data_IF_357055903670
#
_entry.id   IF_357055903670
#
_cell.length_a   1.000
_cell.length_b   1.000
_cell.length_c   1.000
_cell.angle_alpha   90.00
_cell.angle_beta   90.00
_cell.angle_gamma   90.00
#
_symmetry.space_group_name_H-M   'P 1'
#
loop_
_entity.id
_entity.type
_entity.pdbx_description
1 polymer ?
#
# COMPACT_ATOMS: atom_id res chain seq x y z
N UNK A 1 -11.45 91.22 38.88
CA UNK A 1 -12.44 90.16 37.89
C UNK A 1 -11.32 89.80 37.03
N UNK A 2 -9.88 89.01 36.87
CA UNK A 2 -9.16 89.09 35.77
C UNK A 2 -8.36 88.01 35.75
N UNK A 3 -8.01 86.70 36.18
CA UNK A 3 -7.28 86.05 36.35
C UNK A 3 -7.40 84.43 36.32
N UNK A 4 -8.70 83.93 36.86
CA UNK A 4 -9.12 82.87 36.77
C UNK A 4 -9.87 82.14 35.66
N UNK A 5 -9.98 82.38 34.63
CA UNK A 5 -10.75 82.23 33.53
C UNK A 5 -9.51 81.50 32.43
N UNK A 6 -7.90 82.07 32.58
CA UNK A 6 -7.15 81.62 31.17
C UNK A 6 -6.72 80.51 31.58
N UNK A 7 -6.65 79.45 33.00
CA UNK A 7 -6.11 78.38 32.97
C UNK A 7 -6.81 77.30 32.92
N UNK A 8 -8.42 77.56 32.92
CA UNK A 8 -9.39 76.27 32.76
C UNK A 8 -9.34 75.71 31.23
N UNK A 9 -8.93 76.91 29.73
CA UNK A 9 -9.41 77.12 28.77
C UNK A 9 -7.38 76.19 28.12
N UNK A 10 -6.89 76.46 29.25
CA UNK A 10 -5.42 75.62 28.17
C UNK A 10 -5.05 74.28 28.85
N UNK A 11 -6.00 73.64 30.06
CA UNK A 11 -5.82 72.08 30.02
C UNK A 11 -6.88 71.87 29.12
N UNK A 12 -7.83 71.97 28.65
CA UNK A 12 -9.28 71.54 28.34
C UNK A 12 -8.25 71.02 26.32
N UNK A 13 -7.81 71.63 26.18
CA UNK A 13 -6.72 71.58 24.55
C UNK A 13 -6.03 70.42 24.77
N UNK A 14 -5.14 70.30 25.74
CA UNK A 14 -3.65 69.31 26.04
C UNK A 14 -4.56 68.58 26.03
N UNK A 15 -5.67 67.77 27.07
CA UNK A 15 -6.41 66.95 27.40
C UNK A 15 -7.16 66.09 26.08
N UNK A 16 -7.63 67.25 25.25
CA UNK A 16 -8.41 66.61 23.93
C UNK A 16 -7.55 66.25 22.76
N UNK A 17 -5.82 66.73 22.67
CA UNK A 17 -4.82 66.49 22.10
C UNK A 17 -4.56 64.65 21.97
N UNK A 18 -4.80 64.87 23.73
CA UNK A 18 -4.04 63.44 24.52
C UNK A 18 -4.95 62.56 24.14
N UNK A 19 -6.50 62.57 24.08
CA UNK A 19 -7.25 61.79 24.00
C UNK A 19 -7.39 61.36 22.04
N UNK A 20 -6.97 62.09 21.68
CA UNK A 20 -6.90 62.36 19.76
C UNK A 20 -5.47 61.33 19.36
N UNK A 21 -4.48 61.46 19.92
CA UNK A 21 -3.08 61.05 20.02
C UNK A 21 -3.52 59.27 20.51
N UNK A 22 -4.20 59.14 21.61
CA UNK A 22 -4.62 57.88 22.19
C UNK A 22 -5.21 57.08 21.42
N UNK A 23 -6.62 57.76 20.97
CA UNK A 23 -6.94 57.12 19.87
C UNK A 23 -6.87 56.69 18.48
N UNK A 24 -5.60 57.54 18.08
CA UNK A 24 -4.96 57.09 16.91
C UNK A 24 -3.72 55.45 17.29
N UNK A 25 -3.28 56.03 18.06
CA UNK A 25 -2.46 54.73 19.02
C UNK A 25 -3.31 53.50 19.12
N UNK A 26 -4.53 53.37 19.24
CA UNK A 26 -5.45 52.22 19.65
C UNK A 26 -5.88 51.81 18.21
N UNK A 27 -6.51 52.86 17.53
CA UNK A 27 -6.37 52.36 16.00
C UNK A 27 -5.28 51.71 14.91
N UNK A 28 -4.19 52.45 15.30
CA UNK A 28 -3.05 51.50 14.66
C UNK A 28 -2.93 49.88 15.06
N UNK A 29 -2.74 49.99 16.39
CA UNK A 29 -2.51 48.63 17.08
C UNK A 29 -4.10 47.68 16.73
N UNK A 30 -5.81 47.87 16.71
CA UNK A 30 -6.63 47.46 16.05
C UNK A 30 -6.04 46.63 14.75
N UNK A 31 -5.64 47.74 13.59
CA UNK A 31 -5.19 47.70 12.07
C UNK A 31 -3.84 46.41 11.91
N UNK A 32 -3.07 46.90 12.75
CA UNK A 32 -1.87 45.91 13.11
C UNK A 32 -2.34 44.74 13.93
N UNK A 33 -3.16 44.63 14.40
CA UNK A 33 -3.49 42.99 14.88
C UNK A 33 -4.58 42.18 13.70
N UNK A 34 -5.12 43.16 12.85
CA UNK A 34 -6.16 42.77 11.84
C UNK A 34 -5.29 42.38 10.47
N UNK A 35 -3.96 42.75 10.94
CA UNK A 35 -3.26 42.88 9.56
C UNK A 35 -2.27 41.89 9.51
N UNK A 36 -2.06 41.54 10.91
CA UNK A 36 -1.33 40.27 11.49
C UNK A 36 -2.08 39.08 11.49
N UNK A 37 -3.77 39.08 12.34
CA UNK A 37 -4.29 37.55 11.85
C UNK A 37 -4.67 37.49 10.56
N UNK A 38 -4.35 38.46 9.39
CA UNK A 38 -5.04 38.30 8.20
C UNK A 38 -3.88 37.13 7.81
N UNK A 39 -2.60 37.53 7.74
CA UNK A 39 -1.51 37.54 7.11
C UNK A 39 -1.27 35.46 7.64
N UNK A 40 -1.68 35.62 9.08
CA UNK A 40 -1.59 33.95 9.98
C UNK A 40 -2.51 33.20 9.20
N UNK A 41 -3.49 33.78 8.80
CA UNK A 41 -4.78 33.25 8.24
C UNK A 41 -4.32 32.60 6.01
N UNK A 42 -3.70 33.82 5.96
CA UNK A 42 -3.12 33.41 4.92
C UNK A 42 -2.18 32.17 4.50
N UNK A 43 -1.19 32.11 5.56
CA UNK A 43 -0.14 31.20 5.78
C UNK A 43 -0.50 30.29 6.77
N UNK A 44 -1.91 30.04 6.88
CA UNK A 44 -2.09 28.46 7.37
C UNK A 44 -3.04 28.01 6.18
N UNK A 45 -4.10 29.10 5.17
CA UNK A 45 -4.47 28.18 4.20
C UNK A 45 -3.32 27.88 3.22
N UNK A 46 -2.40 28.66 3.09
CA UNK A 46 -1.11 28.49 2.08
C UNK A 46 -0.36 26.67 2.96
N UNK A 47 -0.29 27.07 4.05
CA UNK A 47 0.59 25.55 4.35
C UNK A 47 -0.85 24.33 4.31
N UNK A 48 -2.11 24.70 4.32
CA UNK A 48 -3.25 23.53 4.13
C UNK A 48 -3.02 23.30 2.50
N UNK A 49 -2.84 24.01 1.71
CA UNK A 49 -3.21 23.78 0.31
C UNK A 49 -1.93 22.86 -0.45
N UNK A 50 -0.09 23.48 0.61
CA UNK A 50 0.90 22.70 0.37
C UNK A 50 0.23 21.04 0.68
N UNK A 51 0.20 20.93 2.04
CA UNK A 51 0.14 19.99 2.56
C UNK A 51 -1.01 18.60 2.26
N UNK A 52 -1.95 19.54 0.88
CA UNK A 52 -2.83 18.59 0.38
C UNK A 52 -2.03 18.48 -1.30
N UNK A 53 -1.73 19.23 -1.53
CA UNK A 53 -1.01 19.15 -2.48
C UNK A 53 0.25 17.72 -2.46
N UNK A 54 1.05 17.80 -1.49
CA UNK A 54 1.96 16.72 -0.78
C UNK A 54 1.34 15.11 -0.80
N UNK A 55 -0.11 15.35 0.00
CA UNK A 55 -0.98 14.29 0.47
C UNK A 55 -1.39 13.47 -1.20
N UNK A 56 -1.80 14.31 -1.94
CA UNK A 56 -2.40 14.48 -3.49
C UNK A 56 -0.99 13.21 -4.13
N UNK A 57 0.25 14.27 -4.34
CA UNK A 57 1.29 13.81 -4.75
C UNK A 57 1.79 12.48 -4.34
N UNK A 58 2.30 11.98 -3.45
CA UNK A 58 1.83 10.96 -1.97
C UNK A 58 1.16 9.55 -2.79
N UNK A 59 -0.21 10.27 -2.90
CA UNK A 59 -1.11 9.12 -3.40
C UNK A 59 -0.98 8.99 -4.65
N UNK A 60 -0.83 9.38 -5.24
CA UNK A 60 -0.21 9.73 -6.55
C UNK A 60 0.77 8.67 -7.03
N UNK A 61 2.11 8.92 -6.49
CA UNK A 61 3.07 8.37 -5.92
C UNK A 61 2.99 6.72 -5.72
N UNK A 62 2.49 6.70 -4.56
CA UNK A 62 1.97 5.31 -4.28
C UNK A 62 0.81 4.32 -5.25
N UNK A 63 0.39 5.16 -5.97
CA UNK A 63 -0.69 4.74 -7.04
C UNK A 63 0.55 3.93 -8.10
N UNK A 64 1.33 4.81 -8.54
CA UNK A 64 2.59 4.05 -9.63
C UNK A 64 3.62 3.26 -9.27
N UNK A 65 3.36 3.28 -7.97
CA UNK A 65 4.28 1.99 -7.38
C UNK A 65 3.38 0.46 -7.19
N UNK A 66 2.61 0.71 -7.29
CA UNK A 66 1.37 -0.27 -7.62
C UNK A 66 1.79 -1.38 -8.47
N UNK A 67 2.37 -2.63 -7.82
CA UNK A 67 3.39 -3.68 -9.25
C UNK A 67 1.73 -3.54 -10.51
N UNK A 68 1.96 -3.58 -11.62
CA UNK A 68 1.10 -3.78 -12.66
C UNK A 68 0.67 -4.97 -12.86
N UNK A 69 -0.87 -5.55 -12.19
CA UNK A 69 -0.80 -7.21 -12.29
C UNK A 69 -1.82 -7.19 -13.61
N UNK A 70 -1.53 -8.62 -14.46
CA UNK A 70 -2.07 -8.59 -15.42
C UNK A 70 -3.33 -8.88 -15.58
N UNK A 71 -4.45 -8.09 -16.56
CA UNK A 71 -5.62 -8.96 -16.38
C UNK A 71 -6.14 -10.34 -16.12
N UNK A 72 -6.98 -11.17 -15.64
CA UNK A 72 -7.63 -12.41 -16.15
C UNK A 72 -8.45 -12.17 -17.46
N UNK A 73 -7.94 -13.39 -18.53
CA UNK A 73 -8.60 -13.81 -19.94
C UNK A 73 -9.56 -15.25 -19.19
N UNK A 74 -10.70 -14.29 -19.23
CA UNK A 74 -12.12 -15.63 -19.17
C UNK A 74 -12.34 -16.55 -20.17
N UNK A 75 -12.05 -16.63 -21.37
CA UNK A 75 -11.56 -17.47 -22.43
C UNK A 75 -11.11 -18.82 -21.57
N UNK A 76 -9.97 -17.90 -21.52
CA UNK A 76 -8.29 -19.41 -21.12
C UNK A 76 -9.08 -20.31 -19.84
N UNK A 77 -9.09 -22.05 -20.47
CA UNK A 77 -9.45 -22.84 -19.95
C UNK A 77 -7.65 -22.95 -18.68
N UNK A 78 -8.03 -23.56 -17.92
CA UNK A 78 -7.16 -24.40 -16.95
C UNK A 78 -6.20 -25.66 -17.88
N UNK A 79 -4.87 -25.20 -17.93
CA UNK A 79 -4.39 -26.44 -18.84
C UNK A 79 -4.72 -27.34 -17.75
N UNK A 80 -4.28 -28.38 -18.96
CA UNK A 80 -4.31 -29.99 -18.28
C UNK A 80 -3.27 -30.48 -17.39
N UNK A 81 -1.63 -29.61 -17.68
CA UNK A 81 -0.72 -29.66 -17.63
C UNK A 81 0.12 -28.18 -16.89
N UNK A 82 -0.13 -28.10 -15.96
CA UNK A 82 1.44 -26.96 -15.31
C UNK A 82 2.43 -26.98 -15.33
N UNK A 83 3.10 -26.53 -16.72
CA UNK A 83 4.85 -26.29 -16.77
C UNK A 83 5.59 -26.14 -15.78
N UNK A 84 6.18 -26.84 -15.25
CA UNK A 84 7.60 -26.31 -14.18
C UNK A 84 7.62 -25.47 -14.49
N UNK A 85 7.96 -23.85 -13.84
CA UNK A 85 8.45 -22.37 -13.87
C UNK A 85 9.97 -23.17 -14.06
N UNK A 86 10.88 -23.06 -14.54
CA UNK A 86 12.41 -22.94 -14.19
C UNK A 86 12.98 -21.91 -13.86
N UNK A 87 13.70 -21.84 -12.36
CA UNK A 87 13.77 -20.92 -11.45
C UNK A 87 14.54 -19.75 -12.46
N UNK A 88 14.36 -18.55 -11.68
CA UNK A 88 15.38 -17.34 -12.27
C UNK A 88 16.75 -17.71 -12.67
N UNK A 89 17.40 -18.56 -11.73
CA UNK A 89 18.65 -18.96 -11.96
C UNK A 89 18.99 -19.67 -13.65
N UNK A 90 18.12 -21.03 -13.34
CA UNK A 90 18.22 -21.83 -14.46
C UNK A 90 17.65 -20.84 -15.66
N UNK A 91 16.98 -19.54 -15.98
CA UNK A 91 16.62 -18.94 -16.93
C UNK A 91 17.58 -18.20 -17.53
N UNK A 92 18.29 -17.37 -16.71
CA UNK A 92 19.76 -16.80 -16.42
C UNK A 92 20.93 -17.54 -17.04
N UNK A 93 20.82 -18.81 -16.36
CA UNK A 93 22.20 -19.87 -17.24
C UNK A 93 21.24 -20.36 -18.43
N UNK A 94 20.15 -20.28 -18.91
CA UNK A 94 20.10 -20.67 -20.41
C UNK A 94 19.52 -19.67 -21.33
N UNK A 95 19.68 -18.56 -21.21
CA UNK A 95 20.09 -17.20 -21.54
C UNK A 95 21.08 -17.04 -21.51
N UNK A 96 22.78 -17.05 -20.85
CA UNK A 96 23.79 -16.86 -21.06
C UNK A 96 24.61 -18.13 -21.91
N UNK A 97 23.68 -19.44 -21.59
CA UNK A 97 24.48 -20.69 -22.06
C UNK A 97 23.58 -21.73 -23.55
N UNK A 98 23.98 -21.53 -24.36
CA UNK A 98 23.83 -22.58 -24.91
C UNK A 98 23.66 -24.11 -24.98
N UNK A 99 23.21 -24.26 -23.48
CA UNK A 99 22.95 -25.83 -22.85
C UNK A 99 22.32 -26.66 -23.41
N UNK A 100 21.84 -28.04 -23.33
CA UNK A 100 20.95 -28.92 -23.72
C UNK A 100 20.88 -29.54 -22.03
N UNK A 101 19.28 -29.69 -22.43
CA UNK A 101 19.25 -30.05 -20.54
C UNK A 101 19.05 -30.97 -19.89
N UNK A 102 20.02 -31.54 -19.70
CA UNK A 102 20.36 -32.97 -19.23
C UNK A 102 21.08 -33.12 -18.41
N UNK A 103 22.04 -31.96 -17.80
CA UNK A 103 22.89 -32.27 -16.29
C UNK A 103 23.54 -30.98 -16.40
N UNK A 104 22.78 -29.88 -15.34
CA UNK A 104 22.74 -28.40 -14.72
C UNK A 104 22.15 -28.88 -12.95
N UNK A 105 22.69 -29.31 -11.90
CA UNK A 105 22.68 -29.29 -10.86
C UNK A 105 23.68 -28.40 -10.44
N UNK A 106 23.72 -27.17 -10.45
CA UNK A 106 24.71 -26.25 -9.60
C UNK A 106 23.85 -25.85 -8.81
N UNK A 107 24.29 -25.85 -7.18
CA UNK A 107 23.55 -25.85 -5.60
C UNK A 107 24.22 -24.67 -5.23
N UNK A 108 24.82 -24.24 -6.42
CA UNK A 108 25.71 -22.81 -5.50
C UNK A 108 25.46 -21.77 -5.69
N UNK A 109 24.08 -21.20 -5.59
CA UNK A 109 23.52 -19.74 -5.24
C UNK A 109 23.44 -19.40 -3.70
N UNK A 110 23.98 -18.06 -3.73
CA UNK A 110 24.17 -17.61 -2.12
C UNK A 110 23.10 -16.62 -2.16
N UNK A 111 21.95 -16.60 -0.91
CA UNK A 111 21.14 -15.57 -0.33
C UNK A 111 21.62 -14.64 0.64
N UNK A 112 21.40 -13.37 1.01
CA UNK A 112 21.62 -12.41 1.86
C UNK A 112 21.35 -13.16 3.28
N UNK A 113 21.21 -13.06 4.49
CA UNK A 113 20.86 -13.52 5.34
C UNK A 113 21.60 -12.21 5.95
N UNK A 114 20.46 -11.77 7.28
CA UNK A 114 20.99 -10.52 8.00
C UNK A 114 21.22 -12.08 9.54
N UNK A 115 22.32 -11.86 10.00
CA UNK A 115 23.17 -12.77 11.32
C UNK A 115 23.40 -11.60 12.52
N UNK A 116 22.94 -11.24 13.43
CA UNK A 116 23.46 -10.52 14.68
C UNK A 116 24.19 -9.06 13.95
N UNK A 117 23.21 -8.71 13.20
CA UNK A 117 23.47 -7.13 12.44
C UNK A 117 24.45 -7.32 11.41
N UNK A 118 25.16 -8.41 10.82
CA UNK A 118 26.08 -8.69 9.74
C UNK A 118 25.01 -8.63 8.46
N UNK A 119 25.66 -8.84 7.68
CA UNK A 119 25.03 -9.27 6.35
C UNK A 119 25.73 -9.98 6.00
N UNK A 120 25.26 -11.80 6.07
CA UNK A 120 26.37 -13.02 5.69
C UNK A 120 25.61 -13.64 4.51
N UNK A 121 26.20 -14.16 4.06
CA UNK A 121 26.32 -15.01 2.33
C UNK A 121 25.57 -16.57 2.79
N UNK A 122 24.69 -17.29 2.61
CA UNK A 122 23.97 -17.84 3.20
C UNK A 122 23.45 -18.61 1.66
N UNK A 123 24.00 -20.10 1.42
CA UNK A 123 23.79 -21.17 0.62
C UNK A 123 22.42 -21.23 0.52
N UNK A 124 21.69 -21.21 -0.62
CA UNK A 124 20.30 -21.23 -0.89
C UNK A 124 19.42 -22.18 -0.60
N UNK A 125 19.99 -23.17 -0.60
CA UNK A 125 20.14 -24.79 -0.40
C UNK A 125 20.36 -24.91 1.11
N UNK A 126 20.41 -24.05 1.81
CA UNK A 126 20.18 -24.13 3.12
C UNK A 126 19.39 -23.21 3.91
N UNK A 127 18.71 -22.67 3.25
CA UNK A 127 17.11 -22.07 3.19
C UNK A 127 16.62 -22.94 3.89
N UNK A 128 16.58 -23.80 4.67
CA UNK A 128 15.16 -24.82 4.88
C UNK A 128 14.04 -23.78 5.15
N UNK A 129 13.21 -24.52 4.49
CA UNK A 129 11.32 -23.96 4.33
C UNK A 129 10.66 -24.42 5.71
N UNK A 130 9.97 -23.36 6.39
CA UNK A 130 9.85 -23.33 7.74
C UNK A 130 9.49 -24.67 7.83
N UNK A 131 9.56 -25.33 8.88
CA UNK A 131 9.33 -26.90 9.24
C UNK A 131 7.44 -26.86 9.29
N UNK A 132 6.36 -25.87 9.46
CA UNK A 132 5.18 -25.41 9.27
C UNK A 132 4.87 -25.54 8.12
N UNK A 133 5.68 -25.44 6.99
CA UNK A 133 5.00 -25.20 5.40
C UNK A 133 4.36 -26.43 4.83
N UNK A 134 3.06 -26.48 5.24
CA UNK A 134 2.14 -27.92 4.24
C UNK A 134 2.39 -27.32 2.66
N UNK A 135 2.46 -28.18 1.53
CA UNK A 135 2.26 -27.67 0.12
C UNK A 135 0.62 -27.40 0.56
N UNK A 136 0.55 -26.48 -0.83
CA UNK A 136 -1.14 -26.07 -0.97
C UNK A 136 -1.96 -27.42 -1.52
N UNK A 137 -1.05 -28.68 -2.19
CA UNK A 137 -2.13 -29.84 -2.56
C UNK A 137 -2.34 -30.74 -1.14
N UNK A 138 -1.93 -30.18 0.23
CA UNK A 138 -1.87 -31.23 1.29
C UNK A 138 -2.67 -30.69 2.21
N UNK A 139 -3.16 -29.61 1.80
CA UNK A 139 -3.77 -28.69 2.65
C UNK A 139 -5.19 -29.54 3.07
N UNK A 140 -5.84 -29.52 4.27
CA UNK A 140 -7.37 -29.91 4.48
C UNK A 140 -8.68 -28.89 3.86
N UNK A 141 -9.13 -29.37 3.71
CA UNK A 141 -10.53 -28.39 3.17
C UNK A 141 -10.75 -26.83 4.33
N UNK A 142 -10.88 -27.72 5.46
CA UNK A 142 -11.16 -26.65 6.45
C UNK A 142 -10.12 -25.39 6.56
N UNK A 143 -9.15 -26.01 6.66
CA UNK A 143 -7.68 -24.91 6.02
C UNK A 143 -7.67 -24.18 5.12
N UNK A 144 -8.32 -24.83 3.88
CA UNK A 144 -8.39 -24.14 2.65
C UNK A 144 -9.87 -22.92 3.04
N UNK A 145 -10.62 -23.40 3.26
CA UNK A 145 -11.98 -22.65 3.61
C UNK A 145 -12.04 -21.30 4.58
N UNK A 146 -10.77 -21.22 5.48
CA UNK A 146 -9.89 -20.46 6.57
C UNK A 146 -9.45 -19.93 5.78
N UNK A 147 -8.52 -19.75 4.99
CA UNK A 147 -7.18 -19.27 4.20
C UNK A 147 -8.26 -18.31 2.73
N UNK A 148 -9.39 -18.79 2.10
CA UNK A 148 -9.49 -18.06 1.23
C UNK A 148 -10.55 -16.97 1.49
N UNK A 149 -11.17 -16.88 2.71
CA UNK A 149 -11.69 -15.93 3.21
C UNK A 149 -10.67 -14.37 3.77
N UNK A 150 -9.52 -14.93 4.13
CA UNK A 150 -8.25 -14.21 4.56
C UNK A 150 -7.31 -13.48 3.38
N UNK A 151 -7.44 -14.83 2.40
CA UNK A 151 -6.82 -13.81 1.26
C UNK A 151 -8.25 -13.29 0.33
N UNK A 152 -8.89 -13.28 0.32
CA UNK A 152 -10.22 -12.08 -0.11
C UNK A 152 -9.41 -11.40 0.82
N UNK A 153 -9.73 -11.14 1.68
CA UNK A 153 -9.90 -9.75 2.37
C UNK A 153 -8.32 -8.80 2.58
N UNK A 154 -7.62 -9.79 2.42
CA UNK A 154 -6.17 -9.19 1.46
C UNK A 154 -5.84 -8.99 0.26
N UNK A 155 -6.46 -9.49 -0.30
CA UNK A 155 -6.60 -8.80 -2.16
C UNK A 155 -7.53 -7.36 -1.98
N UNK A 156 -8.80 -7.25 -1.12
CA UNK A 156 -9.30 -6.02 -1.15
C UNK A 156 -8.11 -4.88 -0.37
N UNK A 157 -7.76 -5.59 0.90
CA UNK A 157 -6.63 -4.70 1.67
C UNK A 157 -5.33 -3.85 0.77
N UNK A 158 -5.19 -4.84 -0.63
CA UNK A 158 -3.95 -4.83 -1.34
C UNK A 158 -4.37 -3.90 -2.60
N UNK A 159 -5.74 -3.17 -2.89
CA UNK A 159 -6.41 -2.32 -3.49
C UNK A 159 -6.14 -3.20 -5.75
N UNK A 160 -6.73 -4.74 -4.88
CA UNK A 160 -6.28 -5.73 -6.41
C UNK A 160 -7.43 -5.26 -7.08
N UNK A 161 -7.63 -5.19 -7.69
CA UNK A 161 -8.55 -4.91 -9.34
C UNK A 161 -9.95 -5.78 -8.72
N UNK A 162 -11.05 -4.83 -8.59
CA UNK A 162 -12.33 -5.64 -8.28
C UNK A 162 -12.80 -6.58 -9.46
N UNK A 163 -12.40 -6.76 -10.14
CA UNK A 163 -12.26 -7.97 -11.19
C UNK A 163 -11.67 -9.46 -10.82
N UNK A 164 -10.48 -9.18 -10.33
CA UNK A 164 -9.60 -10.11 -9.81
C UNK A 164 -10.21 -10.92 -8.55
N UNK A 165 -10.73 -9.91 -7.41
CA UNK A 165 -11.06 -10.34 -6.59
C UNK A 165 -12.46 -11.59 -6.79
N UNK A 166 -13.65 -10.65 -7.41
CA UNK A 166 -14.50 -11.69 -7.89
C UNK A 166 -14.21 -12.55 -8.71
N UNK A 167 -13.57 -12.70 -9.41
CA UNK A 167 -12.60 -14.14 -9.87
C UNK A 167 -12.93 -14.92 -8.99
N UNK A 168 -11.85 -14.56 -8.01
CA UNK A 168 -11.01 -15.53 -6.91
C UNK A 168 -12.45 -16.09 -6.06
N UNK A 169 -13.34 -15.35 -5.98
CA UNK A 169 -14.68 -15.28 -5.30
C UNK A 169 -15.91 -16.29 -5.54
N UNK A 170 -15.42 -16.28 -7.04
CA UNK A 170 -16.64 -17.45 -8.16
C UNK A 170 -15.74 -18.41 -8.05
N UNK A 171 -14.82 -18.57 -7.85
CA UNK A 171 -13.99 -20.04 -8.30
C UNK A 171 -14.26 -20.67 -7.05
N UNK A 172 -13.45 -19.88 -5.54
CA UNK A 172 -13.94 -20.58 -4.21
C UNK A 172 -15.29 -21.16 -4.48
N UNK A 173 -16.57 -20.57 -4.41
CA UNK A 173 -17.95 -20.44 -4.75
C UNK A 173 -18.15 -22.14 -5.35
N UNK A 174 -17.49 -21.88 -6.74
CA UNK A 174 -17.73 -23.07 -7.57
C UNK A 174 -17.19 -24.47 -6.98
N UNK A 175 -16.05 -24.29 -6.37
CA UNK A 175 -15.41 -25.53 -5.70
C UNK A 175 -16.38 -26.12 -4.64
N UNK A 176 -16.97 -24.69 -3.95
CA UNK A 176 -17.67 -25.40 -2.65
C UNK A 176 -18.97 -26.43 -3.21
N UNK A 177 -19.83 -25.40 -3.85
CA UNK A 177 -21.07 -26.04 -4.75
C UNK A 177 -20.59 -27.69 -5.66
N UNK A 178 -19.54 -27.88 -5.90
CA UNK A 178 -19.07 -28.45 -6.67
C UNK A 178 -20.01 -30.35 -6.60
N UNK A 179 -20.65 -30.84 -6.95
CA UNK A 179 -21.05 -32.33 -6.62
C UNK A 179 -20.00 -33.39 -6.32
N UNK A 180 -18.87 -32.92 -6.77
CA UNK A 180 -17.60 -34.01 -7.26
C UNK A 180 -17.11 -34.02 -5.57
N UNK A 181 -17.48 -32.75 -4.60
CA UNK A 181 -17.17 -32.84 -3.50
C UNK A 181 -17.84 -33.86 -2.33
N UNK A 182 -18.73 -34.11 -2.68
CA UNK A 182 -19.29 -36.01 -1.89
C UNK A 182 -19.13 -36.86 -2.01
N UNK A 183 -18.03 -37.32 -2.85
CA UNK A 183 -17.75 -38.33 -3.79
C UNK A 183 -16.46 -38.65 -2.66
N UNK A 184 -16.08 -39.98 -2.58
CA UNK A 184 -15.35 -40.19 -1.43
C UNK A 184 -13.55 -39.86 -2.35
N UNK A 185 -13.05 -39.26 -1.59
CA UNK A 185 -11.64 -38.25 -2.11
C UNK A 185 -11.97 -37.15 -2.30
N UNK A 186 -13.12 -36.47 -3.01
CA UNK A 186 -13.79 -35.62 -3.31
C UNK A 186 -12.99 -33.78 -2.69
N UNK A 187 -13.45 -34.12 -1.87
CA UNK A 187 -12.38 -32.75 -1.24
C UNK A 187 -10.84 -32.91 -1.85
N UNK A 188 -10.47 -33.86 -1.21
CA UNK A 188 -8.66 -34.06 -1.54
C UNK A 188 -8.60 -33.78 -3.39
N UNK A 189 -9.39 -34.11 -4.22
CA UNK A 189 -9.13 -33.80 -5.65
C UNK A 189 -9.51 -32.32 -6.28
N UNK A 190 -10.81 -31.80 -5.17
CA UNK A 190 -10.94 -29.98 -5.35
C UNK A 190 -9.47 -29.52 -4.73
N UNK A 191 -9.05 -30.06 -3.46
CA UNK A 191 -7.83 -29.23 -3.36
C UNK A 191 -6.67 -29.03 -4.22
N UNK A 192 -6.45 -30.43 -4.54
CA UNK A 192 -5.19 -30.77 -5.82
C UNK A 192 -5.56 -29.61 -6.83
N UNK A 193 -6.82 -29.75 -7.64
CA UNK A 193 -6.99 -29.00 -8.26
C UNK A 193 -7.19 -27.26 -7.86
N UNK A 194 -7.51 -26.92 -7.07
CA UNK A 194 -6.93 -25.60 -6.51
C UNK A 194 -5.68 -25.19 -6.36
N UNK A 195 -4.64 -25.79 -6.07
CA UNK A 195 -3.52 -25.66 -6.10
C UNK A 195 -3.12 -25.35 -7.33
N UNK A 196 -3.57 -26.05 -8.53
CA UNK A 196 -3.12 -25.93 -9.51
C UNK A 196 -3.27 -24.65 -10.44
N UNK A 197 -4.79 -24.46 -10.07
CA UNK A 197 -5.66 -23.33 -10.23
C UNK A 197 -4.92 -21.75 -10.12
N UNK A 198 -4.43 -21.79 -8.79
CA UNK A 198 -3.52 -20.58 -7.76
C UNK A 198 -2.47 -20.48 -8.36
N UNK A 199 -1.36 -21.83 -8.61
CA UNK A 199 -0.44 -21.64 -8.90
C UNK A 199 -0.26 -20.71 -10.73
N UNK A 200 -0.95 -21.53 -11.33
CA UNK A 200 -1.50 -20.84 -12.86
C UNK A 200 -1.75 -19.28 -13.27
N UNK A 201 -2.67 -19.01 -11.86
CA UNK A 201 -3.43 -17.36 -11.69
C UNK A 201 -1.95 -16.88 -11.67
N UNK A 202 -1.14 -17.07 -10.09
CA UNK A 202 0.12 -16.57 -9.75
C UNK A 202 0.93 -16.35 -10.92
N UNK A 203 0.94 -17.28 -11.93
CA UNK A 203 2.05 -17.32 -13.50
C UNK A 203 1.57 -16.42 -14.42
N UNK A 204 0.19 -16.11 -14.14
CA UNK A 204 -0.34 -15.07 -15.43
C UNK A 204 -0.56 -13.66 -15.28
N UNK A 205 -0.70 -14.02 -14.06
CA UNK A 205 -0.95 -12.30 -13.52
C UNK A 205 0.46 -11.11 -12.89
N UNK A 206 1.50 -12.36 -12.88
CA UNK A 206 3.00 -11.40 -12.16
C UNK A 206 3.88 -10.92 -13.96
#
# INVERSE_FOLDING_TARGET
>A
MCLRFVRISFYGNTHTQEIEAWNQQVQADLDAQQEQTRLEQEDVMRHQQEDERQKEDERKEQEKKKPKINDFDEGKMVADHVMPRPSQFAIGKLKSFNFDLSKAQSDDAYGLTKVNDLVALKLVASFKASRNIVPDADITWRQMNVGRNTLLRYMDQCDWPQKHVQSFAHFYFNIEIEPMRSRPNGERVLIAYQAKVRRQWHNDLQ
#
